data_IF_166682233559
#
_entry.id   IF_166682233559
#
_cell.length_a   1.000
_cell.length_b   1.000
_cell.length_c   1.000
_cell.angle_alpha   90.00
_cell.angle_beta   90.00
_cell.angle_gamma   90.00
#
_symmetry.space_group_name_H-M   'P 1'
#
loop_
_entity.id
_entity.type
_entity.pdbx_description
1 polymer ?
#
# COMPACT_ATOMS: atom_id res chain seq x y z
N UNK A 1 49.89 18.94 54.85
CA UNK A 1 49.45 17.60 54.54
C UNK A 1 48.07 17.55 53.43
N UNK A 2 48.79 16.85 52.47
CA UNK A 2 48.22 16.65 51.19
C UNK A 2 46.57 16.06 51.05
N UNK A 3 45.75 16.94 50.84
CA UNK A 3 45.02 16.83 50.62
C UNK A 3 44.34 16.36 49.18
N UNK A 4 44.86 15.42 48.59
CA UNK A 4 44.86 14.74 46.88
C UNK A 4 43.23 14.43 46.98
N UNK A 5 42.60 15.62 46.45
CA UNK A 5 40.90 15.25 45.79
C UNK A 5 40.99 14.18 44.58
N UNK A 6 40.68 13.19 45.17
CA UNK A 6 40.55 11.93 44.10
C UNK A 6 39.93 12.48 43.00
N UNK A 7 40.35 12.97 42.22
CA UNK A 7 39.50 13.55 41.05
C UNK A 7 39.02 12.62 40.17
N UNK A 8 37.92 11.91 40.72
CA UNK A 8 37.61 10.80 39.60
C UNK A 8 37.99 11.12 38.42
N UNK A 9 39.11 10.77 37.33
CA UNK A 9 39.07 10.30 36.12
C UNK A 9 38.31 10.44 35.31
N UNK A 10 37.44 11.02 35.04
CA UNK A 10 36.49 11.14 33.51
C UNK A 10 37.29 10.41 32.17
N UNK A 11 37.10 9.60 32.07
CA UNK A 11 38.45 8.92 31.08
C UNK A 11 37.53 7.87 30.99
N UNK A 12 36.15 8.17 30.04
CA UNK A 12 35.75 7.14 29.05
C UNK A 12 34.65 8.32 28.23
N UNK A 13 35.03 8.74 27.67
CA UNK A 13 35.25 8.74 25.63
C UNK A 13 34.26 8.07 25.13
N UNK A 14 33.91 8.22 24.15
CA UNK A 14 32.99 8.85 23.48
C UNK A 14 32.16 7.34 23.21
N UNK A 15 33.01 6.17 23.28
CA UNK A 15 32.60 4.77 23.92
C UNK A 15 31.46 4.73 24.71
N UNK A 16 32.20 4.89 26.01
CA UNK A 16 31.18 4.84 26.62
C UNK A 16 29.55 5.58 26.47
N UNK A 17 29.50 6.57 26.02
CA UNK A 17 28.27 7.43 25.66
C UNK A 17 27.51 6.62 24.83
N UNK A 18 28.71 5.66 23.95
CA UNK A 18 28.02 5.08 22.84
C UNK A 18 27.23 3.90 23.30
N UNK A 19 27.81 3.05 24.06
CA UNK A 19 27.56 2.25 24.46
C UNK A 19 26.15 2.37 25.52
N UNK A 20 26.18 3.57 26.18
CA UNK A 20 25.10 3.50 27.19
C UNK A 20 23.94 4.16 25.97
N UNK A 21 23.70 4.90 24.54
CA UNK A 21 23.10 4.84 23.62
C UNK A 21 22.31 3.70 23.29
N UNK A 22 23.17 3.18 22.91
CA UNK A 22 22.92 1.54 22.30
C UNK A 22 22.07 0.69 23.25
N UNK A 23 22.71 0.67 24.91
CA UNK A 23 21.75 0.28 25.75
C UNK A 23 20.11 0.77 25.89
N UNK A 24 19.67 2.28 25.31
CA UNK A 24 18.82 3.30 25.76
C UNK A 24 18.16 2.54 24.37
N UNK A 25 18.39 2.19 23.08
CA UNK A 25 17.85 2.72 21.98
C UNK A 25 16.98 0.51 22.13
N UNK A 26 18.18 -0.46 22.24
CA UNK A 26 17.62 -1.52 22.60
C UNK A 26 16.07 -1.52 23.46
N UNK A 27 16.56 -1.10 24.86
CA UNK A 27 15.48 -1.09 26.22
C UNK A 27 14.36 -0.35 25.37
N UNK A 28 14.22 0.86 24.34
CA UNK A 28 13.33 1.18 23.65
C UNK A 28 12.64 0.28 22.45
N UNK A 29 13.16 -0.30 22.37
CA UNK A 29 13.24 -1.07 21.21
C UNK A 29 12.21 -2.58 21.96
N UNK A 30 12.70 -3.26 22.96
CA UNK A 30 12.05 -3.95 23.78
C UNK A 30 10.53 -3.75 24.09
N UNK A 31 10.60 -2.59 24.67
CA UNK A 31 9.21 -1.87 25.06
C UNK A 31 8.36 -1.86 24.36
N UNK A 32 8.77 -1.03 22.78
CA UNK A 32 8.46 -0.46 21.75
C UNK A 32 7.64 -2.13 21.02
N UNK A 33 8.61 -3.25 21.24
CA UNK A 33 7.95 -4.76 20.91
C UNK A 33 7.10 -5.09 22.01
N UNK A 34 6.92 -4.84 22.86
CA UNK A 34 5.86 -5.75 24.35
C UNK A 34 4.91 -4.97 23.57
N UNK A 35 4.58 -3.33 23.30
CA UNK A 35 4.03 -2.42 23.09
C UNK A 35 3.19 -3.21 21.87
N UNK A 36 3.87 -3.62 20.90
CA UNK A 36 3.68 -4.24 20.17
C UNK A 36 2.68 -5.32 19.59
N UNK A 37 3.22 -6.22 20.19
CA UNK A 37 2.61 -7.62 20.58
C UNK A 37 1.21 -7.52 21.50
N UNK A 38 1.44 -6.87 22.52
CA UNK A 38 -0.06 -6.28 22.99
C UNK A 38 -1.09 -5.59 22.31
N UNK A 39 -1.08 -4.99 21.66
CA UNK A 39 -1.46 -4.16 20.29
C UNK A 39 -2.35 -5.14 18.71
N UNK A 40 -1.09 -5.98 18.33
CA UNK A 40 -1.21 -6.80 17.22
C UNK A 40 -2.47 -7.27 16.83
N UNK A 41 -3.16 -7.88 17.59
CA UNK A 41 -4.58 -8.28 17.08
C UNK A 41 -5.65 -7.54 17.23
N UNK A 42 -5.30 -6.09 17.48
CA UNK A 42 -6.31 -4.86 16.88
C UNK A 42 -5.36 -4.45 15.55
N UNK A 43 -4.46 -4.19 15.49
CA UNK A 43 -4.13 -3.37 14.28
C UNK A 43 -3.93 -4.77 13.34
N UNK A 44 -4.41 -5.68 13.33
CA UNK A 44 -4.26 -7.34 12.41
C UNK A 44 -5.92 -6.92 12.07
N UNK A 45 -6.62 -6.90 13.37
CA UNK A 45 -8.15 -6.88 12.85
C UNK A 45 -8.78 -5.61 11.93
N UNK A 46 -8.52 -4.93 12.34
CA UNK A 46 -8.08 -3.42 11.35
C UNK A 46 -7.26 -3.37 9.85
N UNK A 47 -6.33 -3.78 10.10
CA UNK A 47 -6.23 -4.04 8.35
C UNK A 47 -6.52 -5.00 7.48
N UNK A 48 -6.98 -6.21 8.46
CA UNK A 48 -8.22 -7.17 7.88
C UNK A 48 -9.15 -6.60 7.07
N UNK A 49 -9.78 -5.94 8.39
CA UNK A 49 -11.17 -5.51 7.62
C UNK A 49 -11.22 -4.36 6.68
N UNK A 50 -10.08 -3.32 6.93
CA UNK A 50 -10.30 -2.20 5.56
C UNK A 50 -9.57 -2.79 4.13
N UNK A 51 -8.40 -4.14 4.33
CA UNK A 51 -7.98 -4.89 2.93
C UNK A 51 -9.32 -5.57 2.33
N UNK A 52 -10.01 -6.26 3.20
CA UNK A 52 -11.52 -6.33 2.79
C UNK A 52 -12.25 -5.95 2.17
N UNK A 53 -12.88 -4.81 2.79
CA UNK A 53 -13.71 -3.64 1.98
C UNK A 53 -12.86 -2.99 0.71
N UNK A 54 -11.67 -3.02 0.38
CA UNK A 54 -10.64 -2.24 -0.38
C UNK A 54 -10.66 -3.60 -1.48
N UNK A 55 -10.84 -4.66 -1.33
CA UNK A 55 -10.52 -6.02 -2.12
C UNK A 55 -12.33 -6.10 -2.75
N UNK A 56 -13.15 -5.95 -1.62
CA UNK A 56 -14.72 -6.34 -2.40
C UNK A 56 -14.82 -5.08 -3.46
N UNK A 57 -14.30 -3.87 -2.95
CA UNK A 57 -14.74 -2.71 -3.66
C UNK A 57 -13.82 -3.12 -5.03
N UNK A 58 -12.60 -3.55 -5.34
CA UNK A 58 -12.21 -3.61 -6.66
C UNK A 58 -12.66 -4.47 -7.04
N UNK A 59 -13.03 -5.52 -6.25
CA UNK A 59 -14.04 -7.03 -7.00
C UNK A 59 -15.05 -6.42 -7.78
N UNK A 60 -16.08 -5.55 -7.20
CA UNK A 60 -17.17 -5.21 -7.30
C UNK A 60 -16.93 -4.08 -8.56
N UNK A 61 -16.45 -3.48 -8.80
CA UNK A 61 -15.82 -2.44 -10.16
C UNK A 61 -15.23 -3.22 -10.91
N UNK A 62 -14.47 -4.32 -11.03
CA UNK A 62 -14.15 -4.92 -11.92
C UNK A 62 -15.30 -6.12 -12.57
N UNK A 63 -16.18 -6.09 -11.61
CA UNK A 63 -17.36 -7.33 -12.38
C UNK A 63 -18.32 -6.14 -12.54
N UNK A 64 -18.52 -4.98 -12.74
CA UNK A 64 -19.32 -3.84 -13.27
C UNK A 64 -18.46 -3.71 -14.25
N UNK A 65 -17.33 -3.57 -14.59
CA UNK A 65 -16.19 -3.07 -15.87
C UNK A 65 -16.60 -4.06 -16.86
N UNK A 66 -16.24 -5.52 -16.26
CA UNK A 66 -16.72 -7.00 -17.14
C UNK A 66 -18.18 -6.93 -17.68
N UNK A 67 -19.03 -6.67 -16.89
CA UNK A 67 -20.31 -6.95 -17.20
C UNK A 67 -20.99 -5.60 -18.31
N UNK A 68 -20.75 -4.60 -18.30
CA UNK A 68 -20.20 -3.02 -19.01
C UNK A 68 -19.65 -3.51 -20.64
N UNK A 69 -18.46 -4.17 -20.77
CA UNK A 69 -17.75 -4.35 -21.45
C UNK A 69 -18.24 -5.00 -22.50
N UNK A 70 -19.12 -6.23 -21.97
CA UNK A 70 -19.78 -7.41 -22.68
C UNK A 70 -20.87 -6.89 -23.08
N UNK A 71 -21.86 -6.13 -22.61
CA UNK A 71 -23.26 -5.37 -22.95
C UNK A 71 -22.40 -4.82 -24.08
N UNK A 72 -21.39 -3.78 -24.11
CA UNK A 72 -20.66 -3.00 -25.02
C UNK A 72 -20.80 -4.20 -26.33
N UNK A 73 -20.21 -5.09 -26.34
CA UNK A 73 -19.81 -6.42 -27.58
C UNK A 73 -20.75 -6.90 -27.45
N UNK A 74 -21.68 -6.88 -27.28
CA UNK A 74 -23.23 -7.63 -27.38
C UNK A 74 -23.80 -6.31 -28.46
N UNK A 75 -23.49 -5.13 -28.13
CA UNK A 75 -24.99 -4.28 -28.42
C UNK A 75 -23.86 -3.94 -29.66
N UNK A 76 -22.06 -3.70 -30.09
CA UNK A 76 -21.51 -3.34 -31.18
C UNK A 76 -21.90 -4.46 -32.18
N UNK A 77 -22.02 -5.91 -31.44
CA UNK A 77 -22.21 -7.40 -32.50
C UNK A 77 -23.37 -6.71 -33.31
N UNK A 78 -24.75 -6.67 -32.47
CA UNK A 78 -26.03 -6.55 -32.76
C UNK A 78 -26.38 -5.62 -33.88
N UNK A 79 -25.69 -4.35 -33.56
CA UNK A 79 -25.96 -3.37 -33.96
C UNK A 79 -25.29 -2.57 -35.42
N UNK A 80 -23.58 -2.96 -35.35
CA UNK A 80 -23.00 -2.21 -36.12
C UNK A 80 -22.01 -3.05 -36.83
N UNK A 81 -21.58 -4.47 -36.47
CA UNK A 81 -21.27 -5.26 -36.99
C UNK A 81 -21.74 -7.10 -37.63
N UNK A 82 -23.12 -6.38 -37.83
CA UNK A 82 -24.19 -7.12 -38.34
C UNK A 82 -24.29 -8.72 -38.05
N UNK A 83 -23.93 -8.90 -36.92
CA UNK A 83 -23.87 -10.13 -35.86
C UNK A 83 -22.41 -10.65 -36.01
N UNK A 84 -21.23 -10.22 -37.02
CA UNK A 84 -20.05 -10.51 -36.77
C UNK A 84 -19.09 -10.56 -35.54
N UNK A 85 -18.79 -11.35 -34.58
CA UNK A 85 -18.00 -11.04 -33.15
C UNK A 85 -16.91 -10.99 -33.30
N UNK A 86 -15.93 -11.49 -34.38
CA UNK A 86 -14.38 -10.70 -34.25
C UNK A 86 -14.52 -9.26 -34.76
N UNK A 87 -15.12 -8.69 -35.88
CA UNK A 87 -15.63 -7.17 -35.86
C UNK A 87 -15.50 -6.47 -34.15
N UNK A 88 -16.69 -7.02 -34.10
CA UNK A 88 -17.26 -6.70 -32.38
C UNK A 88 -16.48 -6.32 -31.62
N UNK A 89 -15.41 -7.50 -31.42
CA UNK A 89 -14.67 -7.77 -30.44
C UNK A 89 -13.42 -6.38 -30.46
N UNK A 90 -13.19 -6.36 -31.48
CA UNK A 90 -11.73 -5.41 -32.34
C UNK A 90 -12.34 -3.77 -31.66
N UNK A 91 -14.05 -3.89 -32.30
CA UNK A 91 -14.39 -2.56 -32.24
C UNK A 91 -14.27 -2.08 -30.34
N UNK A 92 -14.85 -3.24 -29.75
CA UNK A 92 -15.29 -2.75 -28.46
C UNK A 92 -13.61 -2.99 -27.86
N UNK A 93 -12.52 -3.45 -27.90
CA UNK A 93 -11.06 -3.82 -27.49
C UNK A 93 -10.43 -2.13 -27.71
N UNK A 94 -10.68 -2.10 -29.07
CA UNK A 94 -9.92 -0.29 -29.67
C UNK A 94 -10.92 0.60 -28.82
N UNK A 95 -12.34 0.49 -28.57
CA UNK A 95 -12.96 1.63 -28.27
C UNK A 95 -12.43 1.73 -26.25
N UNK A 96 -12.19 0.51 -25.98
CA UNK A 96 -11.86 0.07 -24.43
C UNK A 96 -10.32 1.05 -24.27
N UNK A 97 -9.61 0.73 -25.10
CA UNK A 97 -7.81 1.31 -25.31
C UNK A 97 -8.03 2.96 -25.21
N UNK A 98 -9.05 3.38 -26.45
CA UNK A 98 -8.99 4.78 -26.70
C UNK A 98 -9.67 5.11 -25.10
N UNK A 99 -10.61 4.78 -24.48
CA UNK A 99 -11.11 5.20 -23.43
C UNK A 99 -10.26 5.17 -22.10
N UNK A 100 -9.16 4.04 -21.72
CA UNK A 100 -8.16 3.85 -21.63
C UNK A 100 -7.10 5.35 -21.60
N UNK A 101 -6.10 5.06 -22.56
CA UNK A 101 -6.03 6.80 -22.81
C UNK A 101 -5.99 7.67 -22.70
N UNK A 102 -7.45 7.90 -22.81
CA UNK A 102 -7.98 9.83 -22.43
C UNK A 102 -8.40 9.41 -21.02
N UNK A 103 -8.50 8.32 -20.11
CA UNK A 103 -8.80 8.01 -18.82
C UNK A 103 -7.31 8.56 -18.45
N UNK A 104 -6.35 8.01 -18.44
CA UNK A 104 -4.99 8.01 -18.15
C UNK A 104 -4.78 9.42 -18.30
N UNK A 105 -5.06 10.00 -19.43
CA UNK A 105 -4.52 11.72 -19.65
C UNK A 105 -5.19 12.62 -18.87
N UNK A 106 -6.26 12.36 -18.41
CA UNK A 106 -7.49 13.27 -17.76
C UNK A 106 -6.69 13.04 -16.14
N UNK A 107 -6.47 11.74 -16.06
CA UNK A 107 -5.70 11.78 -14.40
C UNK A 107 -4.57 12.26 -14.03
N UNK A 108 -3.03 11.95 -14.96
CA UNK A 108 -2.02 12.56 -15.52
C UNK A 108 -2.32 14.41 -15.77
N UNK A 109 -3.17 14.98 -15.80
CA UNK A 109 -3.24 16.31 -16.10
C UNK A 109 -3.99 16.79 -14.85
N UNK A 110 -2.32 17.51 -14.67
CA UNK A 110 -2.47 18.26 -12.68
C UNK A 110 -3.53 19.63 -13.15
#
# INVERSE_FOLDING_TARGET
MDERHSKHRKKGGLKATFEEFIAKLVSYAEVMVIYLQKNIQFYVQKFVRKSVWVFTALTLIFLGLMYTSYGIFLSIQKFISAGDPILASFGTGIGFLLFAILFLSFVFRK
#
